data_IF_653271030901
#
_entry.id   IF_653271030901
#
_cell.length_a   1.000
_cell.length_b   1.000
_cell.length_c   1.000
_cell.angle_alpha   90.00
_cell.angle_beta   90.00
_cell.angle_gamma   90.00
#
_symmetry.space_group_name_H-M   'P 1'
#
loop_
_entity.id
_entity.type
_entity.pdbx_description
1 polymer ?
#
# COMPACT_ATOMS: atom_id res chain seq x y z
N UNK A 1 33.41 -7.21 -1.71
CA UNK A 1 33.43 -6.18 -0.51
C UNK A 1 31.67 -6.73 -0.15
N UNK A 2 32.15 -7.92 0.80
CA UNK A 2 30.60 -8.12 1.75
C UNK A 2 29.80 -6.44 2.63
N UNK A 3 29.20 -6.15 2.30
CA UNK A 3 28.52 -5.34 2.85
C UNK A 3 27.98 -6.18 4.79
N UNK A 4 28.94 -5.18 5.18
CA UNK A 4 28.13 -5.85 6.88
C UNK A 4 26.86 -5.55 7.02
N UNK A 5 26.08 -5.68 7.46
CA UNK A 5 24.84 -5.25 8.02
C UNK A 5 24.95 -4.15 8.77
N UNK A 6 23.80 -3.61 8.82
CA UNK A 6 23.91 -2.28 10.26
C UNK A 6 23.42 -2.71 11.58
N UNK A 7 22.80 -3.71 11.32
CA UNK A 7 22.37 -4.81 12.77
C UNK A 7 22.74 -6.13 12.33
N UNK A 8 24.11 -6.52 13.35
CA UNK A 8 24.55 -8.18 12.89
C UNK A 8 23.67 -8.89 13.77
N UNK A 9 22.66 -8.53 14.17
CA UNK A 9 21.62 -9.33 14.74
C UNK A 9 20.40 -10.13 13.75
N UNK A 10 20.16 -9.37 12.49
CA UNK A 10 19.60 -9.51 11.77
C UNK A 10 20.34 -10.46 10.75
N UNK A 11 21.58 -10.51 11.00
CA UNK A 11 22.46 -11.47 9.62
C UNK A 11 21.93 -13.40 9.89
N UNK A 12 21.72 -13.11 11.16
CA UNK A 12 21.56 -14.25 12.06
C UNK A 12 20.17 -15.00 12.09
N UNK A 13 19.16 -13.95 11.41
CA UNK A 13 17.98 -14.01 11.68
C UNK A 13 17.19 -14.98 10.52
N UNK A 14 16.56 -16.10 10.53
CA UNK A 14 15.57 -16.42 9.44
C UNK A 14 14.70 -15.53 8.92
N UNK A 15 14.56 -15.13 7.02
CA UNK A 15 14.48 -14.19 6.05
C UNK A 15 12.70 -13.72 6.80
N UNK A 16 12.17 -15.11 7.41
CA UNK A 16 10.75 -15.35 7.50
C UNK A 16 10.70 -14.42 8.66
N UNK A 17 11.73 -14.60 9.77
CA UNK A 17 11.45 -14.06 11.14
C UNK A 17 11.40 -12.39 10.86
N UNK A 18 12.72 -12.21 10.15
CA UNK A 18 12.52 -10.39 9.50
C UNK A 18 11.21 -9.37 8.91
N UNK A 19 10.61 -10.64 8.04
CA UNK A 19 9.11 -10.15 7.82
C UNK A 19 8.40 -10.03 8.80
N UNK A 20 8.16 -10.51 9.47
CA UNK A 20 7.18 -10.72 10.90
C UNK A 20 7.88 -9.26 11.55
N UNK A 21 8.90 -9.10 11.88
CA UNK A 21 9.18 -7.99 12.65
C UNK A 21 8.83 -6.77 12.03
N UNK A 22 8.92 -7.03 10.23
CA UNK A 22 8.87 -5.57 9.69
C UNK A 22 7.42 -5.25 9.54
N UNK A 23 6.64 -6.44 9.94
CA UNK A 23 4.94 -6.43 9.87
C UNK A 23 4.66 -5.50 10.91
N UNK A 24 4.93 -6.21 12.44
CA UNK A 24 4.79 -5.54 13.15
C UNK A 24 5.12 -4.21 13.84
N UNK A 25 6.26 -3.88 12.99
CA UNK A 25 6.78 -2.97 13.17
C UNK A 25 5.83 -1.33 12.36
N UNK A 26 5.25 -1.96 11.20
CA UNK A 26 4.41 -1.22 10.62
C UNK A 26 2.96 -1.10 11.40
N UNK A 27 2.44 -2.08 11.72
CA UNK A 27 1.53 -2.23 12.73
C UNK A 27 1.24 -0.92 13.75
N UNK A 28 2.78 -0.71 14.93
CA UNK A 28 2.64 -0.12 15.64
C UNK A 28 3.40 1.30 15.12
N UNK A 29 3.68 1.42 13.41
CA UNK A 29 4.15 2.67 13.93
C UNK A 29 3.39 3.10 13.26
N UNK A 30 1.95 2.93 12.66
CA UNK A 30 0.30 3.33 12.26
C UNK A 30 0.29 3.63 13.83
N UNK A 31 -0.05 3.10 14.55
CA UNK A 31 -0.49 3.94 15.64
C UNK A 31 0.03 4.73 16.66
N UNK A 32 1.75 4.38 16.46
CA UNK A 32 2.82 6.17 17.70
C UNK A 32 2.74 6.97 16.06
N UNK A 33 3.03 6.61 15.19
CA UNK A 33 3.37 7.69 14.16
C UNK A 33 2.40 8.64 13.49
N UNK A 34 1.24 7.82 12.92
CA UNK A 34 0.53 7.97 11.75
C UNK A 34 -0.87 8.40 12.61
N UNK A 35 -1.12 8.21 13.64
CA UNK A 35 -2.59 8.24 14.45
C UNK A 35 -2.10 9.70 15.17
N UNK A 36 -0.78 10.10 15.80
CA UNK A 36 -0.69 11.07 15.73
C UNK A 36 -0.78 12.60 15.24
N UNK A 37 -0.36 12.59 13.76
CA UNK A 37 -0.36 12.94 12.83
C UNK A 37 -1.29 13.16 12.09
N UNK A 38 -2.18 12.54 12.32
CA UNK A 38 -3.99 12.36 12.36
C UNK A 38 -4.77 13.28 13.19
N UNK A 39 -4.37 13.41 14.33
CA UNK A 39 -5.07 13.83 15.88
C UNK A 39 -4.01 15.14 16.23
N UNK A 40 -3.08 15.39 15.39
CA UNK A 40 -2.38 16.95 15.27
C UNK A 40 -3.14 17.80 14.01
N UNK A 41 -3.75 17.12 12.85
CA UNK A 41 -4.58 17.76 12.13
C UNK A 41 -6.34 17.52 12.62
N UNK A 42 -6.51 17.23 13.25
CA UNK A 42 -7.95 17.31 14.26
C UNK A 42 -8.86 16.26 13.18
N UNK A 43 -8.10 15.11 12.78
CA UNK A 43 -8.62 14.20 12.00
C UNK A 43 -8.96 12.85 13.45
N UNK A 44 -10.57 12.66 13.15
CA UNK A 44 -10.69 11.10 13.71
C UNK A 44 -9.74 10.12 13.05
N UNK A 45 -8.77 9.66 13.85
CA UNK A 45 -7.67 9.10 12.81
C UNK A 45 -8.29 7.34 12.33
N UNK A 46 -7.38 6.58 11.83
CA UNK A 46 -8.29 5.51 11.86
C UNK A 46 -9.30 4.66 12.61
N UNK A 47 -10.25 5.14 12.96
CA UNK A 47 -11.38 5.62 14.56
C UNK A 47 -12.45 4.31 13.77
N UNK A 48 -12.49 3.39 12.49
CA UNK A 48 -13.38 2.59 12.08
C UNK A 48 -13.11 1.27 12.75
N UNK A 49 -13.28 0.83 14.08
CA UNK A 49 -13.56 0.04 14.76
C UNK A 49 -14.61 -1.01 14.09
N UNK A 50 -14.66 -2.73 14.44
CA UNK A 50 -15.59 -3.58 14.05
C UNK A 50 -17.11 -3.20 14.30
N UNK A 51 -17.12 -2.45 16.12
CA UNK A 51 -18.15 -2.23 16.37
C UNK A 51 -19.38 -1.32 15.43
N UNK A 52 -18.37 -0.96 14.90
CA UNK A 52 -19.03 0.84 13.96
C UNK A 52 -19.23 0.34 12.50
N UNK A 53 -19.06 -1.11 12.16
CA UNK A 53 -19.22 -1.81 10.72
C UNK A 53 -19.89 -2.81 10.33
N UNK A 54 -20.99 -2.88 9.37
CA UNK A 54 -21.87 -3.84 8.79
C UNK A 54 -21.41 -5.11 9.06
N UNK A 55 -21.99 -6.13 9.10
CA UNK A 55 -21.33 -7.47 8.80
C UNK A 55 -20.39 -7.66 7.23
N UNK A 56 -21.58 -7.09 6.12
CA UNK A 56 -20.93 -6.51 4.71
C UNK A 56 -19.76 -5.66 4.56
N UNK A 57 -19.71 -4.49 5.42
CA UNK A 57 -18.72 -3.51 5.43
C UNK A 57 -17.21 -4.64 6.16
N UNK A 58 -17.34 -5.38 7.00
CA UNK A 58 -16.23 -6.41 7.71
C UNK A 58 -15.83 -7.10 6.65
N UNK A 59 -16.93 -8.10 6.34
CA UNK A 59 -16.38 -8.64 5.04
C UNK A 59 -15.77 -8.61 4.07
N UNK A 60 -15.82 -7.40 3.26
CA UNK A 60 -15.72 -6.53 2.27
C UNK A 60 -14.49 -5.81 3.01
N UNK A 61 -13.70 -5.43 4.26
CA UNK A 61 -12.62 -4.77 4.32
C UNK A 61 -11.42 -6.19 4.65
N UNK A 62 -11.98 -7.00 5.16
CA UNK A 62 -11.14 -8.44 5.41
C UNK A 62 -10.72 -8.56 4.36
N UNK A 63 -11.87 -9.60 3.34
CA UNK A 63 -11.66 -10.43 2.29
C UNK A 63 -11.26 -9.80 1.10
N UNK A 64 -12.74 -9.46 0.62
CA UNK A 64 -12.59 -8.90 -0.67
C UNK A 64 -12.25 -8.04 -1.29
N UNK A 65 -11.78 -6.79 -0.60
CA UNK A 65 -10.35 -5.92 -0.67
C UNK A 65 -9.31 -6.18 -0.75
N UNK A 66 -8.39 -6.72 0.35
CA UNK A 66 -7.25 -7.48 0.11
C UNK A 66 -7.53 -8.12 -1.22
N UNK A 67 -8.31 -9.35 -1.70
CA UNK A 67 -8.08 -10.16 -2.60
C UNK A 67 -8.30 -8.83 -4.13
N UNK A 68 -9.16 -7.96 -4.17
CA UNK A 68 -9.00 -7.22 -5.44
C UNK A 68 -7.72 -5.96 -5.23
N UNK A 69 -7.28 -5.67 -4.30
CA UNK A 69 -6.05 -4.96 -4.10
C UNK A 69 -5.01 -5.78 -4.13
N UNK A 70 -4.55 -6.60 -4.36
CA UNK A 70 -3.41 -7.68 -4.33
C UNK A 70 -3.53 -8.08 -5.69
N UNK A 71 -4.55 -8.63 -6.02
CA UNK A 71 -4.88 -9.23 -7.21
C UNK A 71 -4.69 -7.68 -8.62
N UNK A 72 -5.35 -6.85 -8.35
CA UNK A 72 -5.20 -5.59 -8.90
C UNK A 72 -3.81 -4.87 -8.83
N UNK A 73 -3.09 -4.14 -7.96
CA UNK A 73 -1.90 -4.04 -7.63
C UNK A 73 -0.55 -4.38 -8.05
N UNK A 74 -0.83 -5.80 -7.85
CA UNK A 74 0.59 -7.03 -7.54
C UNK A 74 0.45 -7.56 -8.53
N UNK A 75 -0.96 -8.11 -9.62
CA UNK A 75 -0.46 -8.85 -10.71
C UNK A 75 0.70 -8.33 -11.67
N UNK A 76 1.44 -6.83 -11.90
CA UNK A 76 1.96 -6.50 -13.00
C UNK A 76 3.51 -7.20 -12.30
N UNK A 77 3.58 -7.79 -11.09
CA UNK A 77 4.56 -8.85 -10.51
C UNK A 77 4.81 -10.17 -10.81
N UNK A 78 4.15 -10.62 -11.57
CA UNK A 78 3.92 -12.04 -12.04
C UNK A 78 4.84 -12.32 -13.24
N UNK A 79 4.36 -11.45 -14.28
CA UNK A 79 5.34 -11.89 -15.56
C UNK A 79 6.15 -10.29 -16.05
N UNK A 80 7.32 -10.14 -16.95
CA UNK A 80 7.80 -9.01 -17.04
C UNK A 80 7.10 -8.54 -18.51
N UNK A 81 6.28 -9.63 -19.12
CA UNK A 81 5.79 -8.90 -20.65
C UNK A 81 4.26 -8.47 -20.55
N UNK A 82 3.67 -8.23 -19.14
CA UNK A 82 2.32 -7.67 -18.60
C UNK A 82 2.54 -6.30 -18.43
N UNK A 83 4.09 -5.81 -17.97
CA UNK A 83 4.36 -4.21 -17.73
C UNK A 83 3.63 -3.55 -18.25
N UNK A 84 3.47 -3.44 -19.80
CA UNK A 84 3.32 -2.45 -20.33
C UNK A 84 1.64 -2.02 -20.36
N UNK A 85 0.96 -3.29 -20.43
CA UNK A 85 -0.65 -3.05 -20.22
C UNK A 85 -1.15 -2.87 -18.50
N UNK A 86 -0.15 -2.76 -17.92
CA UNK A 86 -0.39 -2.29 -16.46
C UNK A 86 -0.44 -1.22 -16.28
N UNK A 87 0.71 -0.31 -16.65
CA UNK A 87 0.40 1.05 -16.77
C UNK A 87 -1.07 1.46 -16.95
N UNK A 88 -1.65 1.14 -18.36
CA UNK A 88 -2.36 1.37 -18.98
C UNK A 88 -3.51 1.20 -18.40
N UNK A 89 -4.07 -0.05 -16.78
CA UNK A 89 -4.94 -0.69 -16.46
C UNK A 89 -5.02 0.25 -15.35
N UNK A 90 -4.01 0.44 -14.27
CA UNK A 90 -3.20 1.68 -13.44
C UNK A 90 -4.20 2.60 -14.11
N UNK A 91 -3.73 3.16 -14.89
CA UNK A 91 -4.09 4.91 -15.85
C UNK A 91 -5.26 4.88 -15.16
N UNK A 92 -6.35 4.02 -16.35
CA UNK A 92 -7.83 3.64 -16.15
C UNK A 92 -8.20 3.93 -14.93
N UNK A 93 -7.82 2.60 -13.98
CA UNK A 93 -8.29 2.41 -13.22
C UNK A 93 -8.32 4.02 -11.68
N UNK A 94 -7.55 4.68 -12.14
CA UNK A 94 -6.85 5.85 -11.58
C UNK A 94 -7.90 6.93 -12.19
N UNK A 95 -8.43 6.64 -13.31
CA UNK A 95 -9.39 8.30 -13.97
C UNK A 95 -10.90 7.47 -13.47
N UNK A 96 -11.33 5.92 -13.10
CA UNK A 96 -12.54 5.61 -12.85
C UNK A 96 -13.22 5.81 -11.41
N UNK A 97 -12.21 5.43 -10.52
CA UNK A 97 -11.69 5.20 -9.41
C UNK A 97 -11.61 6.93 -8.63
N UNK A 98 -12.07 7.97 -9.08
CA UNK A 98 -11.47 9.40 -8.86
C UNK A 98 -12.23 10.22 -9.60
N UNK A 99 -13.47 10.35 -8.90
CA UNK A 99 -14.39 11.83 -9.92
C UNK A 99 -13.50 12.84 -9.50
N UNK A 100 -12.71 13.29 -8.47
CA UNK A 100 -12.23 14.21 -7.91
C UNK A 100 -11.27 14.82 -8.90
N UNK A 101 -11.58 15.49 -9.72
CA UNK A 101 -10.84 15.91 -11.04
C UNK A 101 -9.15 16.76 -10.61
N UNK A 102 -9.13 17.20 -9.24
CA UNK A 102 -7.74 17.67 -8.93
C UNK A 102 -6.94 15.99 -8.77
N UNK A 103 -7.31 14.96 -8.14
CA UNK A 103 -6.49 13.85 -7.64
C UNK A 103 -6.62 13.02 -9.17
N UNK A 104 -7.75 12.99 -9.78
CA UNK A 104 -7.38 12.44 -11.22
C UNK A 104 -6.70 13.32 -12.07
N UNK A 105 -5.83 14.34 -11.76
CA UNK A 105 -5.14 15.31 -13.06
C UNK A 105 -3.67 14.74 -12.11
N UNK A 106 -3.51 14.62 -10.77
CA UNK A 106 -2.29 14.68 -10.45
C UNK A 106 -1.55 13.18 -10.45
N UNK A 107 -2.57 11.96 -10.51
CA UNK A 107 -2.75 10.73 -11.11
C UNK A 107 -2.08 10.21 -12.15
N UNK A 108 -2.87 10.98 -12.93
CA UNK A 108 -2.90 11.55 -14.68
C UNK A 108 -1.06 11.96 -14.98
N UNK A 109 -0.87 12.71 -14.47
CA UNK A 109 0.62 13.56 -14.72
C UNK A 109 1.77 11.72 -13.44
N UNK A 110 1.38 11.70 -12.52
CA UNK A 110 2.41 10.66 -12.15
C UNK A 110 2.53 9.38 -13.03
N UNK A 111 1.09 9.25 -13.69
CA UNK A 111 1.43 7.84 -14.73
C UNK A 111 2.31 7.56 -15.76
N UNK A 112 1.77 9.23 -16.23
CA UNK A 112 2.09 9.94 -17.50
C UNK A 112 3.94 9.65 -17.67
N UNK A 113 4.46 10.23 -16.29
CA UNK A 113 6.06 10.24 -16.16
C UNK A 113 6.06 9.16 -16.00
N UNK A 114 5.72 7.77 -15.12
CA UNK A 114 6.04 6.19 -15.00
C UNK A 114 6.07 5.92 -16.65
N UNK A 115 5.44 6.08 -18.01
CA UNK A 115 5.15 5.88 -18.47
C UNK A 115 6.38 6.04 -19.62
N UNK A 116 6.61 7.33 -19.48
CA UNK A 116 7.58 7.99 -20.07
C UNK A 116 8.98 7.59 -20.05
N UNK A 117 9.34 7.37 -18.37
CA UNK A 117 10.41 6.52 -17.83
C UNK A 117 10.55 5.22 -18.51
N UNK A 118 9.21 4.46 -18.65
CA UNK A 118 9.93 2.40 -19.03
C UNK A 118 9.79 2.78 -20.38
N UNK A 119 8.97 3.88 -21.09
CA UNK A 119 9.56 3.84 -22.88
C UNK A 119 10.87 4.06 -23.34
N UNK A 120 11.91 4.64 -22.24
CA UNK A 120 12.98 5.00 -22.07
C UNK A 120 14.24 3.58 -21.58
N UNK A 121 13.43 3.14 -20.71
CA UNK A 121 14.21 1.83 -20.44
C UNK A 121 13.93 0.74 -21.35
N UNK A 122 15.12 -0.70 -21.20
CA UNK A 122 15.00 -1.34 -21.61
C UNK A 122 13.88 -2.61 -20.68
N UNK A 123 12.80 -3.53 -21.82
CA UNK A 123 11.96 -4.18 -20.76
C UNK A 123 12.45 -5.26 -20.05
N UNK A 124 14.09 -5.28 -20.01
CA UNK A 124 14.36 -6.40 -18.63
C UNK A 124 15.19 -5.78 -17.64
N UNK A 125 15.26 -4.75 -17.66
CA UNK A 125 15.93 -3.94 -16.54
C UNK A 125 15.43 -4.61 -15.21
N UNK A 126 15.71 -4.53 -14.56
CA UNK A 126 16.03 -4.71 -12.85
C UNK A 126 14.87 -3.10 -12.42
N UNK A 127 15.96 -2.21 -12.93
CA UNK A 127 14.88 -0.75 -12.78
C UNK A 127 13.33 -0.66 -12.75
N UNK A 128 13.20 -1.59 -13.77
CA UNK A 128 11.47 -1.37 -14.24
C UNK A 128 10.88 -2.16 -12.86
N UNK A 129 11.35 -3.63 -12.55
CA UNK A 129 10.80 -4.03 -11.74
C UNK A 129 10.74 -3.04 -9.89
N UNK A 130 11.67 -2.17 -10.26
CA UNK A 130 11.70 -1.51 -8.74
C UNK A 130 10.90 0.03 -8.97
N UNK A 131 10.52 0.02 -10.15
CA UNK A 131 9.44 1.20 -10.96
C UNK A 131 8.41 0.91 -10.34
N UNK A 132 7.50 -0.55 -11.27
CA UNK A 132 6.37 -1.06 -10.71
C UNK A 132 6.02 -0.97 -8.91
N UNK A 133 7.26 -1.60 -8.07
CA UNK A 133 7.10 -1.56 -6.69
C UNK A 133 7.01 -0.53 -6.18
N UNK A 134 7.32 0.84 -6.45
CA UNK A 134 7.01 2.08 -6.21
C UNK A 134 5.99 2.47 -6.33
N UNK A 135 5.77 2.66 -7.71
CA UNK A 135 4.19 3.05 -8.58
C UNK A 135 2.80 2.48 -7.63
N UNK A 136 3.17 1.09 -7.76
CA UNK A 136 2.18 -0.05 -6.94
C UNK A 136 1.84 0.44 -5.39
N UNK A 137 2.94 0.71 -4.98
CA UNK A 137 2.72 1.07 -3.51
C UNK A 137 2.32 2.79 -3.75
N UNK A 138 2.66 3.53 -4.66
CA UNK A 138 2.06 4.87 -4.24
C UNK A 138 0.33 4.95 -4.97
N UNK A 139 -0.11 4.56 -5.70
CA UNK A 139 -1.20 4.40 -6.55
C UNK A 139 -2.18 3.61 -4.99
N UNK A 140 -1.79 2.25 -4.43
CA UNK A 140 -2.22 1.75 -3.45
C UNK A 140 -2.40 2.67 -2.32
N UNK A 141 -1.68 3.32 -2.23
CA UNK A 141 -1.69 4.78 -0.89
C UNK A 141 -2.67 5.59 -1.37
N UNK A 142 -2.64 5.95 -2.73
CA UNK A 142 -3.70 7.14 -3.26
C UNK A 142 -4.90 6.77 -3.28
N UNK A 143 -5.58 5.15 -3.36
CA UNK A 143 -6.61 5.09 -3.53
C UNK A 143 -7.55 5.38 -2.32
N UNK A 144 -6.82 5.45 -1.28
CA UNK A 144 -7.41 5.11 0.39
C UNK A 144 -7.63 6.86 0.76
N UNK A 145 -7.37 7.73 -0.18
CA UNK A 145 -7.44 9.36 0.09
C UNK A 145 -9.33 9.61 0.23
N UNK A 146 -9.93 9.07 -0.35
CA UNK A 146 -11.71 9.09 -0.08
C UNK A 146 -12.07 8.63 1.09
N UNK A 147 -11.16 7.66 1.62
CA UNK A 147 -11.65 7.11 3.08
C UNK A 147 -11.12 8.46 4.39
N UNK A 148 -10.23 8.73 3.90
CA UNK A 148 -9.49 9.89 4.81
C UNK A 148 -10.62 11.18 4.90
N UNK A 149 -10.97 11.46 6.01
CA UNK A 149 -12.33 12.69 6.02
C UNK A 149 -11.49 13.85 6.63
N UNK A 150 -10.41 13.72 5.59
CA UNK A 150 -9.57 15.43 6.38
C UNK A 150 -10.05 16.85 5.58
N UNK A 151 -10.11 17.93 6.41
CA UNK A 151 -10.06 19.18 5.80
C UNK A 151 -9.35 19.85 4.47
N UNK A 152 -8.25 19.09 4.09
CA UNK A 152 -8.11 18.92 2.93
C UNK A 152 -7.17 18.38 1.81
N UNK A 153 -7.14 18.35 0.62
CA UNK A 153 -6.59 17.00 -0.32
C UNK A 153 -4.94 17.29 0.28
N UNK A 154 -4.20 18.19 0.86
CA UNK A 154 -2.77 17.90 1.43
C UNK A 154 -2.47 17.37 2.30
N UNK A 155 -3.82 17.22 3.31
CA UNK A 155 -3.79 16.61 4.91
C UNK A 155 -3.81 15.52 4.40
N UNK A 156 -5.06 14.83 3.53
CA UNK A 156 -5.44 13.71 3.18
C UNK A 156 -3.93 12.56 2.28
N UNK A 157 -3.77 13.65 1.25
CA UNK A 157 -2.22 13.18 0.85
C UNK A 157 -1.34 12.99 1.88
N UNK A 158 -0.91 13.73 3.20
CA UNK A 158 0.18 13.58 3.89
C UNK A 158 -0.41 12.37 4.80
N UNK A 159 -1.53 11.94 5.09
CA UNK A 159 -2.13 11.04 5.94
C UNK A 159 -1.96 9.34 5.04
N UNK A 160 -2.54 9.77 3.89
CA UNK A 160 -2.50 8.75 2.84
C UNK A 160 -1.28 7.91 2.45
N UNK A 161 -0.24 8.70 2.13
CA UNK A 161 1.15 8.76 2.23
C UNK A 161 1.64 7.87 3.37
N UNK A 162 1.26 8.38 4.05
CA UNK A 162 2.11 8.23 5.44
C UNK A 162 1.54 6.91 6.35
N UNK A 163 -0.07 6.10 6.30
CA UNK A 163 -0.36 5.16 6.36
C UNK A 163 -0.24 4.21 5.72
N UNK A 164 -0.13 4.20 4.17
CA UNK A 164 -0.73 3.67 3.20
C UNK A 164 0.60 3.03 2.51
N UNK A 165 1.62 3.61 1.97
CA UNK A 165 2.71 3.48 1.75
C UNK A 165 3.71 2.52 2.46
N UNK A 166 3.95 2.69 3.16
CA UNK A 166 5.20 1.44 3.83
C UNK A 166 3.96 -0.06 3.73
N UNK A 167 3.21 -0.29 3.99
CA UNK A 167 2.04 -1.30 4.22
C UNK A 167 1.88 -2.09 2.36
N UNK A 168 2.23 -1.11 1.29
CA UNK A 168 1.74 -1.07 0.38
C UNK A 168 3.40 -1.87 -0.47
N UNK A 169 4.72 -0.87 0.44
CA UNK A 169 5.76 -1.58 -0.39
C UNK A 169 5.50 -2.80 -0.07
N UNK A 170 5.30 -3.34 1.50
CA UNK A 170 6.01 -4.67 2.38
C UNK A 170 5.43 -5.55 1.76
N UNK A 171 4.05 -5.23 1.39
CA UNK A 171 2.82 -6.08 0.73
C UNK A 171 3.42 -6.79 -0.80
N UNK A 172 4.00 -5.49 -1.61
CA UNK A 172 4.96 -5.66 -2.71
C UNK A 172 6.15 -6.95 -2.25
N UNK A 173 6.98 -6.30 -1.38
CA UNK A 173 8.21 -7.69 -0.87
C UNK A 173 7.36 -8.80 -1.03
N UNK A 174 6.20 -8.61 -0.55
CA UNK A 174 5.64 -10.34 0.21
C UNK A 174 5.39 -10.82 -1.06
N UNK A 175 4.65 -9.90 -2.11
CA UNK A 175 4.29 -10.68 -3.35
C UNK A 175 5.58 -11.67 -4.12
N UNK A 176 6.64 -10.48 -4.24
CA UNK A 176 7.92 -10.99 -4.71
C UNK A 176 8.73 -12.21 -4.33
N UNK A 177 8.49 -12.50 -2.87
CA UNK A 177 9.59 -13.48 -2.24
C UNK A 177 8.25 -14.56 -2.39
N UNK A 178 7.15 -14.49 -1.68
CA UNK A 178 6.76 -15.80 -1.63
C UNK A 178 5.30 -15.84 -2.24
N UNK A 179 4.62 -14.87 -2.93
CA UNK A 179 3.69 -15.31 -3.81
C UNK A 179 2.20 -14.42 -3.51
N UNK A 180 1.22 -14.72 -4.23
CA UNK A 180 -0.03 -13.89 -4.21
C UNK A 180 -0.55 -14.06 -3.41
N UNK A 181 -1.34 -15.07 -3.00
CA UNK A 181 -1.26 -16.02 -1.96
C UNK A 181 -0.85 -15.31 -0.19
N UNK A 182 0.09 -15.22 0.04
CA UNK A 182 0.58 -15.16 1.09
C UNK A 182 0.61 -13.13 1.20
N UNK A 183 0.60 -12.92 0.00
CA UNK A 183 -0.02 -10.85 0.15
C UNK A 183 -1.13 -10.99 0.69
N UNK A 184 -1.75 -11.81 -0.27
CA UNK A 184 -3.44 -11.62 0.45
C UNK A 184 -3.79 -11.73 1.87
N UNK A 185 -3.05 -13.11 2.19
CA UNK A 185 -3.48 -13.28 3.36
C UNK A 185 -3.29 -12.51 4.53
N UNK A 186 -1.87 -12.12 4.07
CA UNK A 186 -1.01 -11.03 5.25
C UNK A 186 -1.94 -9.71 5.47
N UNK A 187 -2.67 -8.86 4.00
CA UNK A 187 -3.29 -8.17 3.88
C UNK A 187 -4.67 -8.24 4.70
N UNK A 188 -4.93 -9.68 4.67
CA UNK A 188 -6.19 -9.73 5.05
C UNK A 188 -6.15 -9.65 6.80
N UNK A 189 -4.77 -10.15 7.21
CA UNK A 189 -4.66 -10.05 8.65
C UNK A 189 -4.01 -8.74 8.92
N UNK A 190 -3.32 -8.22 8.24
CA UNK A 190 -3.53 -6.46 9.08
C UNK A 190 -4.74 -5.27 9.17
N UNK A 191 -5.61 -6.03 8.11
CA UNK A 191 -6.94 -5.54 8.09
C UNK A 191 -7.45 -6.06 9.49
N UNK A 192 -7.63 -7.33 9.89
CA UNK A 192 -7.91 -7.79 11.28
C UNK A 192 -7.48 -7.26 12.44
N UNK A 193 -6.23 -6.83 12.27
CA UNK A 193 -5.43 -6.48 13.40
C UNK A 193 -6.10 -4.90 13.81
N UNK A 194 -5.66 -4.13 12.28
CA UNK A 194 -6.10 -2.46 12.33
C UNK A 194 -7.29 -2.59 13.12
N UNK A 195 -8.17 -3.02 12.44
CA UNK A 195 -9.96 -3.26 13.15
C UNK A 195 -10.33 -3.63 14.35
N UNK A 196 -8.83 -4.44 15.12
CA UNK A 196 -8.71 -4.91 16.44
C UNK A 196 -8.57 -4.10 17.18
N UNK A 197 -7.15 -3.64 17.04
CA UNK A 197 -7.07 -2.43 17.95
C UNK A 197 -7.29 -0.86 18.03
N UNK A 198 -8.08 -0.75 16.92
CA UNK A 198 -9.21 0.27 16.83
C UNK A 198 -9.85 0.13 17.97
N UNK A 199 -10.93 -1.19 17.87
CA UNK A 199 -11.58 -1.26 19.37
C UNK A 199 -11.04 -1.21 20.15
N UNK A 200 -9.95 -1.43 20.78
CA UNK A 200 -9.37 -1.02 22.28
C UNK A 200 -9.17 0.26 22.59
N UNK A 201 -8.77 1.14 21.76
CA UNK A 201 -8.06 2.75 21.80
C UNK A 201 -8.86 3.38 20.98
N UNK A 202 -9.91 3.04 20.22
CA UNK A 202 -10.83 4.08 20.77
C UNK A 202 -12.29 4.08 20.67
#
# INVERSE_FOLDING_TARGET
MGRKSFLPILDIMNEKLKFVIVFFGLIIYNFVFVDKISFHFGLEGNTKAFSSLTLISIISAIVIAPILEESIFRWVLLKNEMIKYYLYILYSLCIILFIDVNTGVILLLFFSGGLLLLHKVKEESSLIFYVFIFFGAITFSLIHIPVISGSSLRINLIIAISAFLPIGFFLSLIRTKFGLIYSILLHCVYNVIILSVNEVVY
#
